data_IF_775699486955
#
_entry.id   IF_775699486955
#
_cell.length_a   1.000
_cell.length_b   1.000
_cell.length_c   1.000
_cell.angle_alpha   90.00
_cell.angle_beta   90.00
_cell.angle_gamma   90.00
#
_symmetry.space_group_name_H-M   'P 1'
#
loop_
_entity.id
_entity.type
_entity.pdbx_description
1 polymer ?
#
# COMPACT_ATOMS: atom_id res chain seq x y z
N UNK A 1 -66.20 -13.50 72.03
CA UNK A 1 -66.25 -14.48 71.53
C UNK A 1 -65.59 -14.23 69.98
N UNK A 2 -64.16 -14.23 69.32
CA UNK A 2 -63.82 -14.02 67.67
C UNK A 2 -64.04 -12.82 66.75
N UNK A 3 -63.03 -12.25 67.31
CA UNK A 3 -62.87 -10.41 66.15
C UNK A 3 -62.05 -11.11 65.12
N UNK A 4 -62.99 -10.90 64.14
CA UNK A 4 -62.19 -11.75 62.29
C UNK A 4 -61.55 -10.11 62.13
N UNK A 5 -60.46 -10.38 62.22
CA UNK A 5 -59.02 -9.38 61.67
C UNK A 5 -59.47 -9.28 59.94
N UNK A 6 -59.46 -8.61 59.09
CA UNK A 6 -59.37 -8.66 57.72
C UNK A 6 -57.95 -7.80 57.27
N UNK A 7 -56.61 -8.23 57.07
CA UNK A 7 -55.80 -7.95 56.55
C UNK A 7 -56.19 -7.61 55.32
N UNK A 8 -56.10 -6.58 54.78
CA UNK A 8 -56.16 -5.75 52.87
C UNK A 8 -54.40 -5.83 52.73
N UNK A 9 -53.93 -6.97 52.03
CA UNK A 9 -52.65 -6.69 51.43
C UNK A 9 -52.24 -6.16 50.20
N UNK A 10 -52.01 -4.52 49.81
CA UNK A 10 -51.51 -3.52 48.83
C UNK A 10 -50.21 -4.34 48.45
N UNK A 11 -50.75 -4.73 46.83
CA UNK A 11 -49.84 -5.17 46.31
C UNK A 11 -49.39 -3.68 44.89
N UNK A 12 -48.01 -3.14 45.68
CA UNK A 12 -47.15 -2.54 44.57
C UNK A 12 -46.45 -3.29 43.29
N UNK A 13 -47.04 -2.97 42.50
CA UNK A 13 -46.14 -3.50 41.65
C UNK A 13 -45.52 -2.09 40.96
N UNK A 14 -43.86 -2.33 41.09
CA UNK A 14 -43.09 -1.61 40.52
C UNK A 14 -42.88 -2.17 39.42
N UNK A 15 -43.73 -1.52 38.63
CA UNK A 15 -43.09 -1.24 37.03
C UNK A 15 -41.86 -1.15 36.84
N UNK A 16 -40.58 -1.81 36.17
CA UNK A 16 -39.24 -1.60 36.21
C UNK A 16 -39.24 -0.93 34.43
N UNK A 17 -39.01 -0.08 34.37
CA UNK A 17 -39.46 0.51 33.26
C UNK A 17 -37.90 0.06 32.58
N UNK A 18 -37.64 -1.01 31.66
CA UNK A 18 -36.46 -1.31 30.97
C UNK A 18 -36.32 -0.26 30.18
N UNK A 19 -35.72 0.87 30.74
CA UNK A 19 -34.82 1.41 29.39
C UNK A 19 -33.98 0.89 28.49
N UNK A 20 -34.34 1.40 26.82
CA UNK A 20 -33.09 0.73 26.14
C UNK A 20 -31.92 0.62 25.59
N UNK A 21 -31.38 0.51 25.89
CA UNK A 21 -29.73 0.86 26.23
C UNK A 21 -28.98 1.24 24.80
N UNK A 22 -29.25 2.59 24.02
CA UNK A 22 -29.30 3.53 22.96
C UNK A 22 -27.50 3.12 23.22
N UNK A 23 -26.74 2.23 22.26
CA UNK A 23 -25.14 2.01 22.06
C UNK A 23 -25.11 3.15 21.31
N UNK A 24 -24.15 4.66 21.73
CA UNK A 24 -23.87 5.56 20.43
C UNK A 24 -23.07 5.00 20.10
N UNK A 25 -23.37 4.70 17.71
CA UNK A 25 -22.50 4.07 17.47
C UNK A 25 -21.31 4.69 16.89
N UNK A 26 -19.93 4.29 16.72
CA UNK A 26 -18.59 5.10 16.61
C UNK A 26 -19.05 6.39 15.56
N UNK A 27 -18.41 7.27 15.90
CA UNK A 27 -17.94 8.28 15.27
C UNK A 27 -17.33 7.92 13.87
N UNK A 28 -16.72 6.66 13.77
CA UNK A 28 -16.02 6.72 13.23
C UNK A 28 -15.31 4.97 13.02
N UNK A 29 -15.26 4.18 11.25
CA UNK A 29 -15.19 2.99 11.30
C UNK A 29 -14.45 3.26 9.99
N UNK A 30 -13.93 1.82 9.75
CA UNK A 30 -13.44 1.14 8.98
C UNK A 30 -13.75 0.48 8.51
N UNK A 31 -13.38 0.45 6.87
CA UNK A 31 -14.55 -0.50 5.76
C UNK A 31 -12.87 -0.95 5.13
N UNK A 32 -12.91 -2.28 5.05
CA UNK A 32 -12.04 -2.93 3.86
C UNK A 32 -12.62 -3.93 3.01
N UNK A 33 -12.46 -3.44 2.20
CA UNK A 33 -12.88 -4.23 0.77
C UNK A 33 -12.12 -5.59 0.85
N UNK A 34 -10.78 -5.71 1.22
CA UNK A 34 -10.09 -7.37 1.49
C UNK A 34 -8.87 -6.58 2.44
N UNK A 35 -9.16 -8.15 3.58
CA UNK A 35 -8.03 -8.27 4.37
C UNK A 35 -6.79 -9.38 4.47
N UNK A 36 -6.90 -9.89 3.25
CA UNK A 36 -5.55 -10.33 2.77
C UNK A 36 -4.90 -9.62 1.67
N UNK A 37 -3.87 -9.64 2.00
CA UNK A 37 -3.02 -9.28 1.15
C UNK A 37 -1.43 -9.66 0.55
N UNK A 38 -1.37 -9.83 -0.58
CA UNK A 38 0.07 -10.47 -0.81
C UNK A 38 0.81 -9.32 -1.11
N UNK A 39 2.51 -9.60 -1.30
CA UNK A 39 3.64 -8.56 -1.66
C UNK A 39 2.90 -8.33 -3.18
N UNK A 40 3.49 -6.65 -3.36
CA UNK A 40 3.13 -5.99 -4.49
C UNK A 40 1.70 -5.46 -4.71
N UNK A 41 0.47 -5.87 -3.60
CA UNK A 41 -0.68 -5.14 -2.83
C UNK A 41 -0.39 -4.26 -2.14
N UNK A 42 -1.10 -2.80 -2.40
CA UNK A 42 -1.30 -1.81 -1.42
C UNK A 42 -2.66 -2.16 -0.51
N UNK A 43 -2.04 -1.56 0.62
CA UNK A 43 -3.19 -1.41 1.90
C UNK A 43 -4.47 -0.35 0.89
N UNK A 44 -5.83 -0.86 0.85
CA UNK A 44 -6.88 0.12 1.03
C UNK A 44 -7.54 -0.58 1.72
N UNK A 45 -8.32 1.01 2.55
CA UNK A 45 -9.30 1.23 3.29
C UNK A 45 -9.83 2.41 3.04
N UNK A 46 -11.59 2.96 3.77
CA UNK A 46 -11.83 3.87 3.33
C UNK A 46 -12.60 4.11 4.95
N UNK A 47 -11.52 5.17 5.41
CA UNK A 47 -12.28 5.77 6.76
C UNK A 47 -13.49 6.60 6.90
N UNK A 48 -14.72 6.26 7.33
CA UNK A 48 -16.01 5.96 7.49
C UNK A 48 -16.29 7.20 8.51
N UNK A 49 -16.89 8.71 8.80
CA UNK A 49 -17.35 9.06 9.70
C UNK A 49 -18.93 9.33 9.59
N UNK A 50 -18.81 9.63 11.01
CA UNK A 50 -20.67 10.23 11.02
C UNK A 50 -20.54 11.83 10.64
N UNK A 51 -19.47 12.48 11.17
CA UNK A 51 -19.50 13.84 11.26
C UNK A 51 -18.13 14.25 11.17
N UNK A 52 -17.33 15.44 10.02
CA UNK A 52 -16.65 16.12 9.85
C UNK A 52 -16.86 17.28 10.76
N UNK A 53 -15.19 17.34 11.23
CA UNK A 53 -14.77 17.72 12.41
C UNK A 53 -13.95 19.14 12.13
N UNK A 54 -13.06 18.94 11.02
CA UNK A 54 -12.50 20.02 10.91
C UNK A 54 -10.82 19.55 11.40
N UNK A 55 -10.82 18.26 12.52
CA UNK A 55 -9.60 18.08 12.40
C UNK A 55 -8.78 16.81 11.52
N UNK A 56 -7.69 16.32 11.60
CA UNK A 56 -7.14 15.57 10.93
C UNK A 56 -8.05 13.95 11.29
N UNK A 57 -7.94 12.58 11.07
CA UNK A 57 -7.96 11.55 11.72
C UNK A 57 -6.57 11.04 11.68
N UNK A 58 -5.91 10.33 13.39
CA UNK A 58 -4.19 9.91 13.17
C UNK A 58 -4.34 8.32 13.12
N UNK A 59 -3.94 8.34 12.16
CA UNK A 59 -3.58 6.38 11.94
C UNK A 59 -2.45 5.93 12.71
N UNK A 60 -2.77 4.97 12.64
CA UNK A 60 -1.17 4.20 12.92
C UNK A 60 -1.40 2.85 12.00
N UNK A 61 -0.17 2.20 11.82
CA UNK A 61 -0.11 0.86 11.10
C UNK A 61 0.90 -0.07 11.57
N UNK A 62 0.45 -0.84 12.41
CA UNK A 62 1.70 -1.36 13.40
C UNK A 62 1.38 -3.31 13.16
N UNK A 63 2.19 -4.16 13.46
CA UNK A 63 1.95 -5.38 13.49
C UNK A 63 1.69 -5.80 14.59
N UNK A 64 1.40 -7.14 14.90
CA UNK A 64 1.11 -7.99 16.17
C UNK A 64 2.01 -7.74 17.47
N UNK A 65 3.42 -7.60 17.22
CA UNK A 65 4.21 -6.54 18.53
C UNK A 65 3.55 -5.21 18.91
N UNK A 66 3.40 -4.61 18.01
CA UNK A 66 2.69 -2.99 17.95
C UNK A 66 3.76 -2.18 17.45
N UNK A 67 4.98 -2.94 16.78
CA UNK A 67 5.77 -1.93 15.68
C UNK A 67 5.22 -1.92 14.78
N UNK A 68 5.39 -0.69 14.65
CA UNK A 68 4.81 0.00 13.43
C UNK A 68 5.06 1.49 13.18
N UNK A 69 4.33 2.53 12.22
CA UNK A 69 4.30 3.79 11.81
C UNK A 69 4.46 4.38 12.71
N UNK A 70 5.27 5.61 12.18
CA UNK A 70 4.89 6.95 13.17
C UNK A 70 3.03 7.45 13.09
N UNK A 71 2.79 8.30 13.89
CA UNK A 71 1.13 8.79 13.42
C UNK A 71 1.16 9.69 11.80
N UNK A 72 0.06 9.27 11.47
CA UNK A 72 -0.03 9.56 9.94
C UNK A 72 -1.67 10.48 9.59
N UNK A 73 -1.58 11.44 9.69
CA UNK A 73 -2.69 12.47 9.99
C UNK A 73 -2.96 12.85 8.69
N UNK A 74 -4.36 12.56 8.01
CA UNK A 74 -5.41 12.22 7.24
C UNK A 74 -6.74 13.47 7.44
N UNK A 75 -6.49 14.31 6.43
CA UNK A 75 -7.51 15.22 6.51
C UNK A 75 -9.01 14.73 6.29
N UNK A 76 -10.39 14.83 6.85
CA UNK A 76 -11.15 14.58 7.05
C UNK A 76 -11.88 15.43 5.80
N UNK A 77 -12.29 14.99 4.38
CA UNK A 77 -12.99 16.02 4.34
C UNK A 77 -14.63 15.80 3.20
N UNK A 78 -14.52 14.28 3.89
CA UNK A 78 -15.67 13.27 3.16
C UNK A 78 -15.93 12.95 4.24
N UNK A 79 -17.56 12.17 4.32
CA UNK A 79 -18.26 11.72 5.51
C UNK A 79 -17.45 10.17 4.94
N UNK A 80 -16.89 9.37 3.57
CA UNK A 80 -16.07 8.25 3.21
C UNK A 80 -14.94 8.80 2.72
N UNK A 81 -13.77 8.69 2.80
CA UNK A 81 -12.41 9.12 2.81
C UNK A 81 -11.57 7.60 2.54
N UNK A 82 -11.79 7.98 1.45
CA UNK A 82 -10.83 6.15 0.46
C UNK A 82 -9.50 6.71 0.77
N UNK A 83 -8.17 5.66 1.62
CA UNK A 83 -6.77 5.97 1.68
C UNK A 83 -6.19 4.53 0.87
N UNK A 84 -5.34 4.93 -0.12
CA UNK A 84 -5.11 4.18 -0.43
C UNK A 84 -3.49 4.41 -0.08
N UNK A 85 -2.54 3.27 0.21
CA UNK A 85 -1.42 3.19 0.79
C UNK A 85 -0.54 3.59 -0.43
N UNK A 86 0.42 4.80 -0.64
CA UNK A 86 1.33 4.91 -1.60
C UNK A 86 2.14 3.85 -1.82
N UNK A 87 2.67 3.04 -0.46
CA UNK A 87 3.68 1.89 -0.72
C UNK A 87 3.00 0.98 -0.80
N UNK A 88 3.56 0.07 -1.90
CA UNK A 88 3.08 -1.77 -2.01
C UNK A 88 3.50 -2.69 -0.96
N UNK A 89 3.23 -3.38 -0.21
CA UNK A 89 3.78 -4.49 0.56
C UNK A 89 5.41 -5.66 -0.30
N UNK A 90 6.48 -4.71 0.10
CA UNK A 90 7.48 -5.62 -0.51
C UNK A 90 7.92 -6.67 0.69
N UNK A 91 8.51 -7.29 -0.10
CA UNK A 91 9.22 -8.45 0.92
C UNK A 91 10.18 -8.71 2.21
N UNK A 92 11.40 -7.64 1.43
CA UNK A 92 12.43 -6.89 1.99
C UNK A 92 11.90 -6.22 2.70
N UNK A 93 10.76 -5.23 3.07
CA UNK A 93 10.06 -4.45 4.10
C UNK A 93 9.11 -5.26 4.95
N UNK A 94 8.38 -5.96 4.63
CA UNK A 94 7.03 -6.10 5.48
C UNK A 94 7.43 -7.52 5.82
N UNK A 95 7.23 -7.86 6.94
CA UNK A 95 6.82 -9.79 6.96
C UNK A 95 5.93 -10.23 6.86
N UNK A 96 5.65 -11.60 6.60
CA UNK A 96 4.28 -12.09 6.82
C UNK A 96 3.45 -12.23 7.95
N UNK A 97 2.33 -11.93 8.03
CA UNK A 97 1.84 -12.03 9.21
C UNK A 97 0.59 -11.09 9.10
N UNK A 98 0.26 -11.14 10.62
CA UNK A 98 -1.25 -9.97 10.73
C UNK A 98 -0.57 -8.80 10.97
N UNK A 99 -1.35 -7.37 10.46
CA UNK A 99 -1.13 -6.16 11.05
C UNK A 99 -2.54 -5.45 11.17
N UNK A 100 -2.49 -4.53 11.77
CA UNK A 100 -3.88 -3.03 12.03
C UNK A 100 -3.52 -2.25 11.90
N UNK A 101 -4.50 -1.90 11.46
CA UNK A 101 -4.66 -0.03 11.30
C UNK A 101 -5.75 0.27 12.13
N UNK A 102 -5.17 0.92 13.27
CA UNK A 102 -5.59 1.56 14.22
C UNK A 102 -6.01 3.30 13.59
N UNK A 103 -7.18 3.37 13.68
CA UNK A 103 -7.75 5.27 13.55
C UNK A 103 -8.49 6.05 14.41
N UNK A 104 -7.92 7.38 15.18
CA UNK A 104 -8.04 7.72 16.07
C UNK A 104 -9.06 9.11 15.56
N UNK A 105 -10.00 9.07 15.56
CA UNK A 105 -10.83 10.50 15.29
C UNK A 105 -12.03 10.79 16.23
N UNK A 106 -11.99 11.81 16.07
CA UNK A 106 -13.08 12.61 17.06
C UNK A 106 -13.16 11.90 18.48
N UNK A 107 -11.92 11.79 18.81
CA UNK A 107 -11.54 11.25 20.36
C UNK A 107 -11.91 9.57 20.42
N UNK A 108 -12.58 9.00 19.19
CA UNK A 108 -12.67 7.95 19.53
C UNK A 108 -11.76 6.83 18.79
N UNK A 109 -11.65 5.81 18.95
CA UNK A 109 -10.33 4.64 18.62
C UNK A 109 -10.96 3.86 18.05
N UNK A 110 -10.59 3.07 16.80
CA UNK A 110 -11.15 1.97 16.28
C UNK A 110 -9.90 1.02 15.28
N UNK A 111 -9.90 0.22 15.40
CA UNK A 111 -9.43 -0.67 14.49
C UNK A 111 -9.71 -1.93 14.06
N UNK A 112 -8.72 -1.54 12.43
CA UNK A 112 -8.94 -3.22 11.86
C UNK A 112 -7.84 -3.75 11.58
N UNK A 113 -8.32 -5.26 11.47
CA UNK A 113 -7.32 -6.29 11.05
C UNK A 113 -6.62 -6.63 9.45
N UNK A 114 -5.57 -6.62 8.79
CA UNK A 114 -5.72 -7.21 7.45
C UNK A 114 -4.04 -8.27 7.83
N UNK A 115 -3.73 -9.04 6.55
CA UNK A 115 -2.84 -10.23 6.59
C UNK A 115 -1.64 -9.62 5.67
N UNK A 116 -0.57 -9.94 5.80
CA UNK A 116 0.27 -9.79 4.85
C UNK A 116 0.68 -11.43 4.45
N UNK A 117 0.61 -12.36 3.10
CA UNK A 117 1.11 -13.44 2.51
C UNK A 117 2.10 -13.16 1.73
N UNK A 118 2.70 -14.59 1.70
CA UNK A 118 3.58 -14.83 0.04
C UNK A 118 2.72 -15.69 -0.37
N UNK A 119 3.02 -15.23 -2.04
CA UNK A 119 2.12 -15.72 -3.06
C UNK A 119 2.76 -15.85 -4.36
N UNK A 120 3.95 -15.26 -3.53
CA UNK A 120 4.70 -15.45 -5.33
C UNK A 120 4.43 -14.41 -6.20
N UNK A 121 4.23 -13.16 -5.60
CA UNK A 121 3.46 -12.36 -6.67
C UNK A 121 5.04 -11.38 -6.25
N UNK A 122 5.65 -10.98 -7.66
CA UNK A 122 7.03 -10.23 -7.78
C UNK A 122 6.15 -8.92 -8.92
N UNK A 123 7.24 -7.91 -7.87
CA UNK A 123 6.66 -6.34 -8.30
C UNK A 123 8.38 -5.73 -8.68
N UNK A 124 8.23 -4.50 -9.45
CA UNK A 124 9.25 -3.72 -9.24
C UNK A 124 9.54 -3.37 -8.19
N UNK A 125 10.63 -3.22 -7.34
CA UNK A 125 10.70 -2.30 -5.89
C UNK A 125 10.21 -1.07 -6.12
N UNK A 126 10.13 -0.58 -5.31
CA UNK A 126 9.76 0.84 -4.85
C UNK A 126 11.09 1.93 -5.20
N UNK A 127 11.91 0.98 -4.83
CA UNK A 127 13.45 1.73 -4.89
C UNK A 127 13.59 2.36 -6.12
N UNK A 128 13.09 1.69 -7.26
CA UNK A 128 13.61 1.86 -8.73
C UNK A 128 12.75 2.92 -9.19
N UNK A 129 12.09 3.45 -8.37
CA UNK A 129 10.75 4.51 -8.75
C UNK A 129 11.69 5.70 -8.79
N UNK A 130 12.78 6.12 -7.74
CA UNK A 130 13.57 6.87 -7.60
C UNK A 130 14.57 6.92 -8.65
N UNK A 131 15.51 5.73 -8.94
CA UNK A 131 16.13 5.33 -10.50
C UNK A 131 15.55 6.53 -11.21
N UNK A 132 14.24 5.80 -11.91
CA UNK A 132 13.52 5.98 -13.00
C UNK A 132 13.51 7.77 -12.92
N UNK A 133 13.03 8.23 -11.84
CA UNK A 133 12.99 9.76 -11.62
C UNK A 133 14.13 10.96 -11.86
N UNK A 134 15.02 9.97 -11.51
CA UNK A 134 16.71 10.31 -11.79
C UNK A 134 17.23 10.58 -13.04
N UNK A 135 16.31 9.04 -14.05
CA UNK A 135 16.96 9.17 -15.02
C UNK A 135 15.90 9.72 -15.62
N UNK A 136 14.71 10.01 -15.63
CA UNK A 136 13.88 11.03 -16.49
C UNK A 136 14.47 12.40 -16.45
N UNK A 137 14.83 13.08 -15.19
CA UNK A 137 15.31 14.22 -15.05
C UNK A 137 17.05 14.53 -15.89
N UNK A 138 17.39 12.65 -16.57
CA UNK A 138 18.96 12.94 -17.20
C UNK A 138 20.20 13.43 -16.12
N UNK A 139 20.00 12.86 -14.96
CA UNK A 139 20.37 13.04 -13.50
C UNK A 139 21.36 11.67 -13.69
N UNK A 140 21.00 10.39 -14.11
CA UNK A 140 21.98 9.26 -14.25
C UNK A 140 21.82 9.18 -15.92
N UNK A 141 22.95 8.32 -16.40
CA UNK A 141 22.56 7.54 -17.66
C UNK A 141 22.18 6.56 -17.52
N UNK A 142 21.72 5.92 -18.95
CA UNK A 142 20.84 4.96 -19.35
C UNK A 142 21.44 3.50 -18.41
N UNK A 143 22.85 3.25 -18.67
CA UNK A 143 23.17 2.45 -18.04
C UNK A 143 23.36 2.36 -16.46
N UNK A 144 23.42 3.64 -15.84
CA UNK A 144 22.84 3.75 -14.10
C UNK A 144 21.49 2.81 -13.76
N UNK A 145 20.88 3.26 -14.83
CA UNK A 145 20.02 2.71 -14.29
C UNK A 145 19.49 1.35 -14.92
N UNK A 146 20.09 0.86 -16.04
CA UNK A 146 20.10 -0.58 -16.29
C UNK A 146 20.77 -1.40 -15.29
N UNK A 147 21.95 -0.73 -14.79
CA UNK A 147 22.53 -1.33 -13.64
C UNK A 147 21.35 -1.53 -12.28
N UNK A 148 20.70 -0.62 -11.96
CA UNK A 148 19.60 -0.46 -11.20
C UNK A 148 18.61 -1.46 -10.79
N UNK A 149 17.79 -1.70 -12.21
CA UNK A 149 17.48 -2.77 -12.65
C UNK A 149 18.09 -4.37 -12.12
N UNK A 150 19.02 -4.36 -13.38
CA UNK A 150 19.53 -5.46 -13.18
C UNK A 150 19.85 -6.42 -11.15
N UNK A 151 20.32 -5.04 -10.39
CA UNK A 151 20.51 -5.25 -8.72
C UNK A 151 19.33 -5.23 -7.90
N UNK A 152 18.10 -4.87 -8.29
CA UNK A 152 16.96 -4.49 -7.53
C UNK A 152 15.85 -5.02 -8.17
N UNK A 153 15.74 -5.32 -9.50
CA UNK A 153 14.72 -6.40 -10.08
C UNK A 153 14.98 -7.69 -10.11
N UNK A 154 13.97 -8.32 -9.53
CA UNK A 154 13.87 -9.91 -9.57
C UNK A 154 14.21 -10.35 -11.39
N UNK A 155 14.77 -11.34 -11.46
CA UNK A 155 15.25 -11.44 -13.56
C UNK A 155 14.01 -12.29 -14.12
N UNK A 156 12.73 -13.00 -13.05
CA UNK A 156 11.72 -12.99 -13.73
C UNK A 156 11.12 -11.97 -14.17
N UNK A 157 10.92 -11.15 -13.67
CA UNK A 157 10.29 -9.82 -14.25
C UNK A 157 11.55 -9.06 -15.08
N UNK A 158 12.56 -8.50 -15.08
CA UNK A 158 13.48 -8.35 -16.22
C UNK A 158 14.51 -8.79 -16.18
N UNK A 159 15.15 -9.90 -17.50
CA UNK A 159 16.05 -10.26 -17.40
C UNK A 159 17.21 -9.76 -18.36
N UNK A 160 18.52 -9.03 -18.12
CA UNK A 160 19.58 -8.49 -18.46
C UNK A 160 20.64 -9.23 -18.58
N UNK A 161 20.35 -9.92 -20.30
CA UNK A 161 21.31 -11.09 -20.21
C UNK A 161 23.11 -10.61 -20.44
N UNK A 162 23.39 -9.91 -20.01
CA UNK A 162 24.75 -8.90 -19.61
C UNK A 162 25.17 -7.91 -18.77
N UNK A 163 26.87 -8.35 -18.49
CA UNK A 163 27.49 -7.76 -17.30
C UNK A 163 27.88 -6.19 -17.50
N UNK A 164 26.98 -5.80 -16.54
CA UNK A 164 27.27 -4.40 -16.78
C UNK A 164 28.98 -3.79 -15.45
N UNK A 165 29.65 -3.32 -16.12
CA UNK A 165 30.84 -2.45 -15.41
C UNK A 165 31.27 -1.29 -15.23
N UNK A 166 32.26 -1.05 -14.83
CA UNK A 166 33.00 0.61 -15.10
C UNK A 166 33.01 0.48 -16.51
N UNK A 167 33.45 -0.11 -17.09
CA UNK A 167 34.08 0.20 -18.60
C UNK A 167 33.01 0.33 -19.48
N UNK A 168 31.89 -0.15 -19.71
CA UNK A 168 30.40 -0.01 -20.52
C UNK A 168 29.45 0.47 -19.64
N UNK A 169 29.49 1.00 -18.95
CA UNK A 169 28.04 1.88 -18.21
C UNK A 169 27.41 2.80 -18.83
N UNK A 170 28.84 3.11 -19.55
CA UNK A 170 28.40 4.34 -20.19
C UNK A 170 27.65 4.50 -21.61
N UNK A 171 28.07 2.90 -22.28
CA UNK A 171 28.01 2.48 -23.54
C UNK A 171 26.45 2.33 -23.74
N UNK A 172 25.75 1.79 -22.71
CA UNK A 172 24.30 1.71 -22.96
C UNK A 172 23.68 2.43 -23.33
N UNK A 173 22.78 2.46 -24.21
CA UNK A 173 21.59 3.48 -24.70
C UNK A 173 20.28 2.63 -24.62
N UNK A 174 19.62 3.64 -23.82
CA UNK A 174 17.97 3.57 -23.88
C UNK A 174 17.23 5.01 -24.67
N UNK A 175 16.34 4.13 -25.72
CA UNK A 175 16.00 5.47 -26.57
C UNK A 175 14.87 6.48 -26.03
N UNK A 176 15.25 7.68 -26.13
CA UNK A 176 14.46 8.65 -25.68
C UNK A 176 12.58 8.33 -25.45
N UNK A 177 12.13 7.50 -26.77
CA UNK A 177 11.11 7.93 -26.86
C UNK A 177 10.38 6.75 -26.11
N UNK A 178 10.92 6.09 -25.14
CA UNK A 178 10.85 5.28 -23.72
C UNK A 178 10.23 5.99 -22.64
N UNK A 179 10.98 7.10 -22.75
CA UNK A 179 10.66 8.11 -21.35
C UNK A 179 9.14 8.27 -21.11
N UNK A 180 8.66 8.58 -21.87
CA UNK A 180 6.90 8.32 -21.98
C UNK A 180 6.59 6.97 -21.14
N UNK A 181 6.47 6.03 -21.58
CA UNK A 181 6.16 5.01 -20.57
C UNK A 181 6.39 4.52 -19.72
N UNK A 182 8.05 4.73 -18.77
CA UNK A 182 8.88 5.12 -17.91
C UNK A 182 7.95 6.12 -17.54
N UNK A 183 7.48 7.43 -17.51
CA UNK A 183 6.38 8.07 -16.80
C UNK A 183 5.16 7.69 -16.73
N UNK A 184 4.67 6.88 -17.52
CA UNK A 184 3.35 6.05 -17.40
C UNK A 184 3.57 5.32 -15.92
N UNK A 185 4.72 4.54 -15.93
CA UNK A 185 4.58 4.05 -15.00
C UNK A 185 4.89 4.01 -13.72
N UNK A 186 5.94 5.09 -13.37
CA UNK A 186 5.89 6.19 -12.38
C UNK A 186 4.55 6.20 -11.72
N UNK A 187 3.63 7.31 -12.55
CA UNK A 187 2.11 7.37 -12.51
C UNK A 187 1.09 5.99 -12.04
N UNK A 188 1.50 4.84 -12.09
CA UNK A 188 0.86 4.06 -12.00
C UNK A 188 0.29 3.45 -13.04
N UNK A 189 0.06 4.05 -14.52
CA UNK A 189 -1.05 4.16 -15.07
C UNK A 189 -0.65 2.66 -15.98
N UNK A 190 0.12 2.15 -15.88
CA UNK A 190 1.15 0.87 -16.41
C UNK A 190 1.43 0.27 -14.89
N UNK A 191 1.27 -1.31 -15.22
CA UNK A 191 1.63 -2.14 -14.25
C UNK A 191 3.25 -2.74 -14.60
N UNK A 192 3.46 -3.10 -13.58
CA UNK A 192 4.58 -3.63 -13.25
C UNK A 192 4.80 -4.86 -14.43
N UNK A 193 3.96 -5.17 -14.55
CA UNK A 193 4.00 -6.62 -15.78
C UNK A 193 4.38 -6.37 -17.20
N UNK A 194 3.55 -4.92 -17.33
CA UNK A 194 4.02 -4.34 -18.55
C UNK A 194 5.13 -3.57 -18.73
N UNK A 195 5.76 -2.95 -17.88
CA UNK A 195 6.80 -2.03 -17.86
C UNK A 195 8.19 -3.42 -18.07
N UNK A 196 7.60 -4.14 -17.15
CA UNK A 196 8.76 -5.47 -17.08
C UNK A 196 8.77 -5.93 -18.90
N UNK A 197 7.69 -6.35 -19.54
CA UNK A 197 7.48 -6.75 -20.71
C UNK A 197 7.97 -5.42 -21.65
N UNK A 198 7.78 -4.78 -21.52
CA UNK A 198 8.37 -3.46 -22.79
C UNK A 198 9.92 -3.55 -22.44
N UNK A 199 10.50 -3.78 -21.24
CA UNK A 199 12.13 -3.44 -20.60
C UNK A 199 12.60 -4.46 -21.14
N UNK A 200 12.10 -5.91 -20.95
CA UNK A 200 12.23 -7.07 -21.78
C UNK A 200 12.41 -7.25 -23.24
N UNK A 201 11.69 -6.44 -23.73
CA UNK A 201 11.15 -6.62 -25.16
C UNK A 201 12.66 -5.80 -25.68
N UNK A 202 12.53 -4.65 -25.08
CA UNK A 202 14.30 -3.47 -25.71
C UNK A 202 15.16 -4.40 -25.56
N UNK A 203 15.40 -5.30 -25.13
CA UNK A 203 16.61 -6.04 -23.98
C UNK A 203 16.52 -7.23 -25.68
N UNK A 204 15.68 -7.95 -25.82
CA UNK A 204 15.40 -8.78 -26.87
C UNK A 204 15.38 -8.53 -28.43
N UNK A 205 15.21 -7.22 -28.38
CA UNK A 205 15.38 -6.59 -30.20
C UNK A 205 16.39 -6.25 -30.17
N UNK A 206 17.35 -6.18 -29.03
CA UNK A 206 19.37 -5.65 -29.04
C UNK A 206 18.79 -3.98 -28.61
N UNK A 207 17.71 -3.21 -28.53
CA UNK A 207 17.70 -1.67 -28.83
C UNK A 207 18.42 -1.54 -27.20
N UNK A 208 18.36 -2.24 -25.89
CA UNK A 208 19.15 -2.20 -25.40
C UNK A 208 19.67 -3.25 -24.95
N UNK A 209 21.11 -2.97 -25.32
CA UNK A 209 22.36 -3.78 -25.36
C UNK A 209 23.69 -2.92 -24.99
N UNK A 210 24.69 -3.91 -24.70
CA UNK A 210 26.13 -3.25 -24.61
C UNK A 210 26.62 -3.33 -26.14
N UNK A 211 27.06 -2.01 -26.69
CA UNK A 211 27.65 -2.12 -28.48
C UNK A 211 28.84 -3.13 -28.15
N UNK A 212 28.44 -4.41 -29.02
CA UNK A 212 29.62 -5.17 -29.41
C UNK A 212 30.49 -4.71 -30.27
N UNK A 213 31.63 -4.38 -30.41
CA UNK A 213 32.19 -3.51 -31.71
C UNK A 213 31.70 -4.72 -32.76
N UNK A 214 30.51 -3.93 -33.50
CA UNK A 214 29.82 -4.16 -34.93
C UNK A 214 32.09 -4.28 -35.11
N UNK A 215 32.28 -5.71 -35.49
CA UNK A 215 33.91 -5.59 -36.37
C UNK A 215 33.60 -4.96 -37.75
N UNK A 216 34.38 -4.02 -38.03
CA UNK A 216 34.78 -3.65 -39.21
C UNK A 216 34.71 -4.61 -40.02
N UNK A 217 33.64 -4.89 -40.72
CA UNK A 217 33.93 -5.79 -41.78
C UNK A 217 33.21 -4.90 -43.40
N UNK A 218 34.19 -4.45 -43.79
CA UNK A 218 33.99 -4.08 -45.54
C UNK A 218 34.15 -2.83 -45.91
#
# INVERSE_FOLDING_TARGET
MNLKIIILSLILATSFASLPSVSAESPVAIIMEKTTYSYCERLFYTIEVSKITGKPAIIHIRDESGKGSSAIPIEIKQLKNPIPSPFAFEKEVFQIGKYFVDVEYAGSKVTAEFKVIDSDNICIPEVIRQFMIEWLNDNISDGYLIDAFQKYVDVSLIDIPFEINDENILEINIPDWTKSSAYWWIQGMVSDNEFSQMINYLIDEDIISIPTERGSEI
#
